data_IF_470196267850
#
_entry.id   IF_470196267850
#
_cell.length_a   1.000
_cell.length_b   1.000
_cell.length_c   1.000
_cell.angle_alpha   90.00
_cell.angle_beta   90.00
_cell.angle_gamma   90.00
#
_symmetry.space_group_name_H-M   'P 1'
#
loop_
_entity.id
_entity.type
_entity.pdbx_description
1 polymer ?
#
# COMPACT_ATOMS: atom_id res chain seq x y z
N UNK A 1 -1.85 -4.44 29.52
CA UNK A 1 -1.79 -3.76 28.39
C UNK A 1 -3.74 -3.83 28.09
N UNK A 2 -4.17 -2.72 27.96
CA UNK A 2 -5.66 -3.23 27.17
C UNK A 2 -5.75 -3.41 25.67
N UNK A 3 -5.64 -4.43 25.34
CA UNK A 3 -6.68 -4.32 23.92
C UNK A 3 -7.53 -3.79 23.57
N UNK A 4 -7.85 -2.78 22.95
CA UNK A 4 -8.55 -1.84 22.70
C UNK A 4 -9.67 -2.66 21.94
N UNK A 5 -10.83 -3.21 22.51
CA UNK A 5 -11.86 -4.22 22.35
C UNK A 5 -13.24 -3.80 22.57
N UNK A 6 -14.26 -4.07 21.59
CA UNK A 6 -15.76 -3.52 22.28
C UNK A 6 -15.93 -5.07 22.65
N UNK A 7 -17.38 -4.81 23.84
CA UNK A 7 -17.98 -5.97 23.92
C UNK A 7 -18.98 -6.60 22.76
N UNK A 8 -19.06 -7.52 22.81
CA UNK A 8 -19.86 -7.78 21.44
C UNK A 8 -21.44 -7.12 21.79
N UNK A 9 -21.55 -7.19 22.88
CA UNK A 9 -23.08 -6.35 23.24
C UNK A 9 -23.18 -5.05 22.92
N UNK A 10 -21.73 -4.33 23.10
CA UNK A 10 -21.89 -2.89 23.01
C UNK A 10 -21.38 -2.65 21.69
N UNK A 11 -21.88 -3.48 20.37
CA UNK A 11 -21.59 -3.53 18.89
C UNK A 11 -23.19 -3.25 18.51
N UNK A 12 -23.19 -1.75 18.19
CA UNK A 12 -24.43 -1.46 17.71
C UNK A 12 -24.75 -1.70 16.30
N UNK A 13 -23.50 -1.85 15.30
CA UNK A 13 -23.86 -2.20 13.84
C UNK A 13 -22.35 -2.45 13.38
N UNK A 14 -21.70 -3.31 12.38
CA UNK A 14 -20.97 -3.47 11.73
C UNK A 14 -21.12 -3.41 10.71
N UNK A 15 -20.35 -2.22 9.60
CA UNK A 15 -20.43 -2.00 8.52
C UNK A 15 -19.13 -2.37 7.83
N UNK A 16 -19.80 -3.85 7.05
CA UNK A 16 -18.85 -4.28 6.00
C UNK A 16 -18.67 -3.75 4.42
N UNK A 17 -17.30 -3.71 4.01
CA UNK A 17 -17.11 -2.79 2.84
C UNK A 17 -17.70 -3.53 1.53
N UNK A 18 -17.61 -5.13 1.30
CA UNK A 18 -18.30 -5.91 0.75
C UNK A 18 -19.62 -5.46 0.04
N UNK A 19 -20.29 -5.49 1.43
CA UNK A 19 -22.01 -5.37 1.88
C UNK A 19 -22.07 -3.40 1.56
N UNK A 20 -21.26 -2.75 1.89
CA UNK A 20 -21.41 -1.40 1.58
C UNK A 20 -21.01 -0.80 -0.28
N UNK A 21 -20.09 -1.54 -0.57
CA UNK A 21 -19.83 -1.75 -2.46
C UNK A 21 -21.67 -2.10 -2.90
N UNK A 22 -21.69 -3.28 -2.90
CA UNK A 22 -23.37 -4.07 -2.92
C UNK A 22 -24.20 -3.12 -2.77
N UNK A 23 -24.45 -2.45 -2.04
CA UNK A 23 -25.63 -1.41 -1.84
C UNK A 23 -25.20 -0.11 -2.52
N UNK A 24 -24.52 0.60 -2.86
CA UNK A 24 -24.01 1.62 -3.95
C UNK A 24 -24.31 1.25 -5.46
N UNK A 25 -24.06 -0.12 -5.83
CA UNK A 25 -24.43 -0.51 -7.01
C UNK A 25 -25.70 -1.04 -7.31
N UNK A 26 -26.14 -1.61 -6.20
CA UNK A 26 -27.76 -1.86 -6.40
C UNK A 26 -28.37 -0.97 -6.60
N UNK A 27 -28.26 0.23 -6.46
CA UNK A 27 -29.52 1.38 -6.67
C UNK A 27 -28.91 2.09 -7.92
N UNK A 28 -29.60 2.49 -8.60
CA UNK A 28 -29.32 4.00 -9.37
C UNK A 28 -28.30 4.57 -8.42
N UNK A 29 -27.40 5.68 -9.14
CA UNK A 29 -27.16 6.57 -8.56
C UNK A 29 -27.85 7.76 -8.52
N UNK A 30 -27.95 8.14 -7.20
CA UNK A 30 -28.61 9.52 -6.50
C UNK A 30 -27.59 10.77 -6.86
N UNK A 31 -26.51 10.49 -6.86
CA UNK A 31 -25.48 11.87 -6.90
C UNK A 31 -24.35 11.39 -7.97
N UNK A 32 -23.70 12.49 -8.29
CA UNK A 32 -22.61 12.48 -8.95
C UNK A 32 -21.47 11.70 -8.54
N UNK A 33 -21.27 11.68 -7.46
CA UNK A 33 -19.77 10.96 -6.78
C UNK A 33 -20.60 9.22 -6.91
N UNK A 34 -21.67 8.98 -6.24
CA UNK A 34 -21.87 7.35 -6.86
C UNK A 34 -21.97 7.12 -8.29
N UNK A 35 -22.18 8.31 -9.28
CA UNK A 35 -22.45 7.92 -10.67
C UNK A 35 -20.67 7.34 -11.22
N UNK A 36 -19.89 8.37 -11.13
CA UNK A 36 -18.59 8.57 -10.77
C UNK A 36 -17.92 7.07 -10.32
N UNK A 37 -18.83 6.62 -8.96
CA UNK A 37 -18.46 4.98 -8.81
C UNK A 37 -18.57 4.11 -9.38
N UNK A 38 -19.84 4.02 -10.02
CA UNK A 38 -20.49 2.81 -10.88
C UNK A 38 -19.87 3.01 -11.86
N UNK A 39 -18.63 3.88 -12.77
CA UNK A 39 -19.02 4.47 -13.96
C UNK A 39 -16.81 3.80 -13.72
N UNK A 40 -16.43 4.46 -12.86
CA UNK A 40 -14.75 3.61 -12.29
C UNK A 40 -14.57 2.04 -12.55
N UNK A 41 -15.59 2.03 -11.48
CA UNK A 41 -16.16 0.19 -10.89
C UNK A 41 -15.79 -0.78 -12.57
N UNK A 42 -17.33 -0.01 -13.19
CA UNK A 42 -17.20 -1.09 -14.51
C UNK A 42 -16.04 -0.71 -15.38
N UNK A 43 -15.29 -0.11 -15.70
CA UNK A 43 -14.20 0.44 -15.97
C UNK A 43 -12.97 -0.74 -15.73
N UNK A 44 -12.53 -0.92 -14.40
CA UNK A 44 -11.89 -1.43 -13.96
C UNK A 44 -12.00 -2.95 -13.68
N UNK A 45 -13.67 -3.43 -13.84
CA UNK A 45 -14.05 -4.31 -13.38
C UNK A 45 -14.15 -5.35 -14.48
N UNK A 46 -14.42 -4.72 -15.96
CA UNK A 46 -14.34 -4.86 -17.10
C UNK A 46 -12.45 -4.95 -17.98
N UNK A 47 -11.76 -4.19 -16.93
CA UNK A 47 -10.05 -5.10 -17.59
C UNK A 47 -9.40 -5.31 -16.84
N UNK A 48 -10.00 -5.29 -15.53
CA UNK A 48 -9.32 -6.74 -14.43
C UNK A 48 -10.06 -8.20 -14.76
N UNK A 49 -11.36 -8.23 -15.32
CA UNK A 49 -11.75 -9.50 -14.80
C UNK A 49 -12.15 -9.77 -13.40
N UNK A 50 -11.82 -8.51 -12.55
CA UNK A 50 -12.48 -9.07 -11.09
C UNK A 50 -13.90 -8.58 -11.38
N UNK A 51 -14.60 -9.23 -10.31
CA UNK A 51 -16.18 -9.15 -9.97
C UNK A 51 -16.64 -8.26 -8.41
N UNK A 52 -18.02 -7.66 -8.20
CA UNK A 52 -18.28 -7.16 -7.02
C UNK A 52 -17.53 -8.02 -5.68
N UNK A 53 -17.90 -9.13 -5.73
CA UNK A 53 -17.32 -10.03 -4.74
C UNK A 53 -15.84 -10.13 -4.38
N UNK A 54 -14.98 -9.57 -5.28
CA UNK A 54 -13.40 -9.08 -5.56
C UNK A 54 -13.54 -7.74 -4.58
N UNK A 55 -14.10 -6.84 -4.25
CA UNK A 55 -14.14 -5.66 -4.10
C UNK A 55 -15.25 -5.12 -2.95
N UNK A 56 -14.44 -3.87 -2.42
CA UNK A 56 -15.31 -3.36 -1.22
C UNK A 56 -15.24 -1.84 -1.73
N UNK A 57 -16.03 -0.88 -0.29
CA UNK A 57 -15.39 -0.20 -0.11
C UNK A 57 -15.45 0.41 1.25
N UNK A 58 -14.36 1.76 1.44
CA UNK A 58 -14.06 2.16 2.86
C UNK A 58 -14.49 3.74 2.97
N UNK A 59 -14.04 4.30 3.96
CA UNK A 59 -13.85 5.51 4.39
C UNK A 59 -15.52 6.36 3.71
N UNK A 60 -15.70 7.47 3.64
CA UNK A 60 -16.78 8.34 3.80
C UNK A 60 -17.88 7.69 2.75
N UNK A 61 -18.01 6.86 1.93
CA UNK A 61 -18.86 6.05 1.10
C UNK A 61 -19.55 4.86 1.59
N UNK A 62 -18.11 3.81 2.60
CA UNK A 62 -18.98 3.42 3.79
C UNK A 62 -19.79 3.67 4.74
N UNK A 63 -19.56 4.40 4.97
CA UNK A 63 -20.09 5.17 6.37
C UNK A 63 -21.66 6.38 5.98
N UNK A 64 -21.51 6.37 4.57
CA UNK A 64 -22.76 7.42 4.15
C UNK A 64 -22.96 8.96 4.25
N UNK A 65 -21.33 9.47 4.61
CA UNK A 65 -21.05 11.12 4.96
C UNK A 65 -20.53 11.30 4.09
N UNK A 66 -20.23 10.91 2.68
CA UNK A 66 -19.29 11.96 2.05
C UNK A 66 -19.94 12.77 1.23
N UNK A 67 -19.31 13.57 0.95
CA UNK A 67 -19.98 14.77 0.12
C UNK A 67 -20.11 14.51 -1.45
N UNK A 68 -21.01 14.85 -2.80
CA UNK A 68 -20.82 14.23 -3.96
C UNK A 68 -19.41 15.46 -4.92
N UNK A 69 -19.60 16.61 -4.02
CA UNK A 69 -18.76 17.66 -4.72
C UNK A 69 -16.96 17.59 -4.57
N UNK A 70 -16.58 16.62 -3.28
CA UNK A 70 -15.34 16.84 -2.64
C UNK A 70 -14.79 15.76 -2.04
N UNK A 71 -15.56 14.60 -1.69
CA UNK A 71 -14.97 13.10 -1.65
C UNK A 71 -14.44 12.60 -2.80
N UNK A 72 -13.39 11.51 -2.26
CA UNK A 72 -12.82 11.06 -2.76
C UNK A 72 -13.48 9.24 -3.22
N UNK A 73 -13.10 8.28 -3.76
CA UNK A 73 -13.46 7.09 -4.15
C UNK A 73 -12.60 6.00 -3.46
N UNK A 74 -12.77 5.87 -2.28
CA UNK A 74 -12.11 4.42 -1.48
C UNK A 74 -12.46 2.82 -1.69
N UNK A 75 -11.84 2.65 -2.59
CA UNK A 75 -12.18 0.94 -3.29
C UNK A 75 -11.17 0.17 -2.17
N UNK A 76 -11.47 -1.23 -1.27
CA UNK A 76 -10.96 -2.04 -1.34
C UNK A 76 -10.85 -3.40 -2.18
N UNK A 77 -9.84 -4.05 -2.43
CA UNK A 77 -9.46 -4.72 -3.24
C UNK A 77 -9.52 -6.38 -2.42
N UNK A 78 -9.79 -7.34 -2.48
CA UNK A 78 -9.78 -8.71 -1.98
C UNK A 78 -8.74 -9.52 -2.34
N UNK A 79 -7.59 -10.21 -1.61
CA UNK A 79 -6.76 -11.21 -2.06
C UNK A 79 -5.41 -10.81 -2.90
N UNK A 80 -4.24 -11.34 -2.84
CA UNK A 80 -3.23 -11.05 -3.40
C UNK A 80 -3.33 -11.45 -4.87
N UNK A 81 -3.28 -12.47 -5.66
CA UNK A 81 -3.95 -12.25 -7.24
C UNK A 81 -4.75 -11.40 -7.92
N UNK A 82 -5.99 -11.20 -6.53
CA UNK A 82 -6.71 -9.96 -7.34
C UNK A 82 -6.00 -8.66 -7.64
N UNK A 83 -4.94 -8.17 -6.63
CA UNK A 83 -3.89 -7.21 -6.79
C UNK A 83 -3.29 -7.45 -7.96
N UNK A 84 -2.58 -8.18 -8.05
CA UNK A 84 -1.72 -8.05 -9.38
C UNK A 84 -3.30 -7.63 -10.79
N UNK A 85 -4.24 -8.02 -10.80
CA UNK A 85 -4.87 -8.24 -11.76
C UNK A 85 -5.60 -6.79 -11.64
N UNK A 86 -5.75 -6.14 -10.46
CA UNK A 86 -5.96 -4.76 -10.83
C UNK A 86 -4.67 -3.82 -10.83
N UNK A 87 -3.18 -4.00 -10.83
CA UNK A 87 -2.22 -3.42 -11.35
C UNK A 87 -2.25 -3.23 -12.70
N UNK A 88 -2.40 -4.36 -13.04
CA UNK A 88 -2.30 -4.70 -14.63
C UNK A 88 -3.35 -4.15 -15.59
N UNK A 89 -4.95 -4.19 -14.35
CA UNK A 89 -5.65 -3.15 -15.64
C UNK A 89 -5.44 -1.47 -15.03
N UNK A 90 -5.27 -1.30 -14.25
CA UNK A 90 -4.59 0.23 -14.14
C UNK A 90 -3.53 0.83 -15.25
N UNK A 91 -2.61 -0.34 -15.17
CA UNK A 91 -1.79 0.42 -16.11
C UNK A 91 -2.38 0.19 -17.60
N UNK A 92 -3.05 -0.73 -18.12
CA UNK A 92 -3.59 -0.85 -19.14
C UNK A 92 -4.69 0.65 -19.43
N UNK A 93 -5.50 0.80 -18.01
CA UNK A 93 -6.34 1.64 -18.14
C UNK A 93 -5.82 3.05 -18.53
N UNK A 94 -4.49 3.55 -17.67
CA UNK A 94 -3.85 4.34 -17.44
C UNK A 94 -2.89 4.91 -18.72
N UNK A 95 -3.00 3.73 -19.72
CA UNK A 95 -2.55 3.86 -20.75
C UNK A 95 -3.74 4.34 -22.28
N UNK A 96 -4.79 3.39 -22.15
CA UNK A 96 -5.42 3.41 -23.19
C UNK A 96 -7.06 4.55 -22.76
N UNK A 97 -7.27 4.49 -21.88
CA UNK A 97 -8.20 5.63 -21.52
C UNK A 97 -8.05 7.06 -20.83
N UNK A 98 -8.19 7.91 -21.35
CA UNK A 98 -8.19 9.12 -21.33
C UNK A 98 -8.36 10.02 -20.29
N UNK A 99 -9.54 9.62 -19.47
CA UNK A 99 -9.97 9.94 -18.45
C UNK A 99 -9.65 9.53 -17.04
N UNK A 100 -8.53 8.22 -17.28
CA UNK A 100 -8.32 7.69 -16.18
C UNK A 100 -6.71 7.71 -16.49
N UNK A 101 -6.04 8.47 -14.96
CA UNK A 101 -4.14 8.50 -14.86
C UNK A 101 -4.41 8.42 -13.83
N UNK A 102 -2.56 7.95 -13.25
CA UNK A 102 -1.89 7.88 -12.29
C UNK A 102 -1.86 9.45 -11.82
N UNK A 103 -1.98 9.34 -10.26
CA UNK A 103 -2.18 10.23 -9.47
C UNK A 103 -0.59 10.54 -9.08
N UNK A 104 0.32 9.98 -9.09
CA UNK A 104 1.56 10.31 -9.79
C UNK A 104 2.57 10.45 -10.61
N UNK A 105 2.07 10.92 -11.90
CA UNK A 105 2.59 10.87 -13.06
C UNK A 105 2.83 12.86 -12.95
N UNK A 106 2.58 13.14 -11.86
CA UNK A 106 3.01 14.57 -12.07
C UNK A 106 3.67 14.83 -10.44
N UNK A 107 4.44 15.83 -10.54
CA UNK A 107 5.03 16.70 -9.16
C UNK A 107 4.30 17.19 -8.76
N UNK A 108 2.97 17.93 -8.78
CA UNK A 108 1.32 17.98 -8.56
C UNK A 108 1.18 17.52 -7.37
N UNK A 109 1.16 16.30 -7.79
CA UNK A 109 0.53 15.13 -6.53
C UNK A 109 1.25 15.27 -5.48
N UNK A 110 2.43 15.96 -5.52
CA UNK A 110 3.61 16.16 -3.97
C UNK A 110 3.72 17.40 -3.41
N UNK A 111 3.64 18.21 -4.24
CA UNK A 111 3.72 19.95 -4.06
C UNK A 111 3.76 20.21 -2.75
N UNK A 112 2.40 19.96 -2.51
CA UNK A 112 1.95 20.35 -0.92
C UNK A 112 2.46 19.77 0.05
N UNK A 113 3.41 18.52 -0.26
CA UNK A 113 3.92 17.66 1.01
C UNK A 113 5.08 18.10 1.88
N UNK A 114 4.76 18.43 3.01
CA UNK A 114 5.87 18.90 4.16
C UNK A 114 6.56 17.85 3.80
N UNK A 115 7.75 17.44 3.19
CA UNK A 115 8.78 16.53 3.37
C UNK A 115 9.74 16.31 3.90
N UNK A 116 9.90 15.22 4.83
CA UNK A 116 10.72 14.99 6.47
C UNK A 116 11.88 14.15 5.96
N UNK A 117 11.39 13.20 4.94
CA UNK A 117 12.52 11.91 5.32
C UNK A 117 14.27 12.93 4.68
N UNK A 118 15.26 12.25 4.74
CA UNK A 118 16.18 13.07 5.16
C UNK A 118 17.33 11.63 3.69
N UNK A 119 16.81 10.48 4.03
CA UNK A 119 17.23 9.67 3.34
C UNK A 119 16.81 9.06 1.68
N UNK A 120 15.68 9.89 1.85
CA UNK A 120 14.69 9.70 0.67
C UNK A 120 14.11 10.58 0.47
N UNK A 121 14.13 11.11 -0.77
CA UNK A 121 14.09 12.72 -1.60
C UNK A 121 12.62 12.20 -1.48
N UNK A 122 11.81 13.45 -1.94
CA UNK A 122 10.61 13.66 -2.44
C UNK A 122 10.31 13.26 -4.37
N UNK A 123 11.70 13.44 -4.78
CA UNK A 123 11.35 12.82 -6.36
C UNK A 123 11.80 11.12 -6.34
N UNK A 124 11.87 10.60 -5.39
CA UNK A 124 12.50 8.91 -5.41
C UNK A 124 10.48 8.61 -4.63
N UNK A 125 10.31 9.36 -3.72
CA UNK A 125 9.27 9.27 -3.16
C UNK A 125 8.05 9.42 -4.59
N UNK A 126 7.80 10.27 -5.39
CA UNK A 126 7.26 10.16 -6.62
C UNK A 126 7.50 9.26 -7.65
N UNK A 127 8.76 8.90 -7.34
CA UNK A 127 8.78 8.11 -8.94
C UNK A 127 8.49 6.40 -8.08
N UNK A 128 8.29 5.93 -6.51
CA UNK A 128 7.99 4.90 -6.06
C UNK A 128 6.00 5.25 -5.67
N UNK A 129 5.75 6.12 -5.73
CA UNK A 129 3.93 6.30 -5.67
C UNK A 129 3.83 5.48 -6.74
N UNK A 130 4.33 6.36 -7.94
CA UNK A 130 4.01 6.24 -9.01
C UNK A 130 3.88 4.99 -9.68
N UNK A 131 4.74 4.01 -9.07
CA UNK A 131 4.92 2.56 -9.61
C UNK A 131 3.93 1.77 -8.61
N UNK A 132 3.08 2.01 -7.89
CA UNK A 132 1.77 1.35 -7.22
C UNK A 132 1.13 1.13 -7.82
N UNK A 133 0.53 2.09 -8.89
CA UNK A 133 -0.67 1.94 -9.74
C UNK A 133 -1.93 1.98 -8.81
N UNK A 134 -2.00 1.86 -8.18
CA UNK A 134 -3.53 1.84 -7.14
C UNK A 134 -3.97 3.47 -6.34
N UNK A 135 -3.10 4.17 -7.01
CA UNK A 135 -3.74 5.51 -7.06
C UNK A 135 -3.97 6.08 -8.37
N UNK A 136 -5.54 6.85 -8.72
CA UNK A 136 -5.69 7.20 -9.74
C UNK A 136 -6.69 8.39 -9.66
N UNK A 137 -6.50 9.16 -10.39
CA UNK A 137 -7.29 10.66 -11.04
C UNK A 137 -8.00 9.95 -11.96
N UNK A 138 -9.23 10.18 -11.89
CA UNK A 138 -10.66 10.28 -12.71
C UNK A 138 -11.20 11.10 -13.42
N UNK A 139 -11.40 11.85 -14.31
CA UNK A 139 -12.08 12.59 -14.82
C UNK A 139 -13.57 11.98 -15.38
N UNK A 140 -14.20 12.62 -14.57
CA UNK A 140 -15.70 12.05 -14.16
C UNK A 140 -16.32 12.61 -14.76
N UNK A 141 -17.11 12.73 -15.80
CA UNK A 141 -18.04 13.81 -16.63
C UNK A 141 -19.44 13.91 -15.55
N UNK A 142 -20.25 13.08 -15.28
CA UNK A 142 -20.63 13.07 -14.53
C UNK A 142 -20.61 13.90 -12.57
N UNK A 143 -19.37 13.70 -12.25
CA UNK A 143 -18.80 14.36 -11.27
C UNK A 143 -18.76 15.88 -11.59
N UNK A 144 -18.02 16.38 -12.92
CA UNK A 144 -17.86 17.85 -13.49
C UNK A 144 -16.25 18.12 -12.88
N UNK A 145 -15.83 16.93 -12.22
CA UNK A 145 -14.27 17.41 -11.82
C UNK A 145 -13.60 15.91 -11.59
N UNK A 146 -11.87 16.35 -11.27
CA UNK A 146 -11.10 14.98 -11.10
C UNK A 146 -11.64 15.15 -10.17
N UNK A 147 -12.16 13.45 -9.87
CA UNK A 147 -12.23 12.49 -8.79
C UNK A 147 -11.26 11.64 -8.33
N UNK A 148 -10.48 11.51 -7.31
CA UNK A 148 -9.42 10.91 -6.67
C UNK A 148 -10.01 9.68 -6.50
N UNK A 149 -9.45 8.66 -6.70
CA UNK A 149 -9.51 7.26 -6.49
C UNK A 149 -8.18 6.41 -5.90
N UNK A 150 -8.55 5.35 -4.83
CA UNK A 150 -7.65 4.88 -3.78
C UNK A 150 -8.30 3.45 -4.18
N UNK A 151 -7.18 2.09 -4.59
CA UNK A 151 -7.44 0.95 -4.43
C UNK A 151 -6.51 0.06 -3.02
N UNK A 152 -7.45 -0.03 -1.96
CA UNK A 152 -6.45 -0.72 -0.56
C UNK A 152 -6.78 -2.08 -0.85
N UNK A 153 -5.52 -2.86 -0.63
CA UNK A 153 -5.37 -3.94 -0.64
C UNK A 153 -5.64 -4.85 0.62
N UNK A 154 -7.09 -5.28 0.51
CA UNK A 154 -7.10 -6.55 2.09
C UNK A 154 -6.90 -8.21 1.55
N UNK A 155 -6.46 -8.65 2.53
CA UNK A 155 -5.69 -10.26 2.53
C UNK A 155 -7.77 -10.92 2.38
N UNK A 156 -7.70 -11.85 1.19
CA UNK A 156 -9.33 -12.62 1.88
C UNK A 156 -9.09 -13.49 2.99
N UNK A 157 -10.28 -13.81 3.71
CA UNK A 157 -10.32 -14.79 4.75
C UNK A 157 -9.50 -16.27 4.19
N UNK A 158 -9.01 -16.63 3.50
CA UNK A 158 -7.94 -17.58 3.25
C UNK A 158 -6.42 -17.59 3.01
N UNK A 159 -5.97 -15.94 3.19
CA UNK A 159 -4.95 -15.59 2.76
C UNK A 159 -4.35 -15.26 4.39
N UNK A 160 -5.50 -14.56 4.97
CA UNK A 160 -5.63 -14.47 6.32
C UNK A 160 -5.04 -15.42 7.49
N UNK A 161 -4.11 -15.65 7.34
CA UNK A 161 -3.67 -16.93 8.42
C UNK A 161 -2.74 -16.34 9.67
N UNK A 162 -3.46 -16.99 11.13
CA UNK A 162 -2.64 -16.46 12.32
C UNK A 162 -1.23 -16.87 12.49
N UNK A 163 -0.56 -16.32 12.01
CA UNK A 163 0.78 -16.59 12.50
C UNK A 163 1.52 -16.15 13.77
N UNK A 164 0.46 -15.89 14.57
CA UNK A 164 0.82 -15.02 15.78
C UNK A 164 1.04 -16.40 16.90
N UNK A 165 2.27 -16.62 17.22
CA UNK A 165 2.94 -17.03 18.39
C UNK A 165 2.92 -16.08 19.57
N UNK A 166 2.32 -16.31 20.91
CA UNK A 166 2.25 -15.62 22.15
C UNK A 166 3.68 -15.85 22.58
N UNK A 167 4.21 -16.54 22.14
CA UNK A 167 6.37 -16.78 22.91
C UNK A 167 6.91 -16.31 21.81
N UNK A 168 6.83 -15.77 20.78
CA UNK A 168 7.48 -15.32 19.84
C UNK A 168 7.76 -13.99 20.74
N UNK A 169 9.12 -13.55 20.66
CA UNK A 169 9.92 -12.20 21.53
C UNK A 169 10.72 -11.66 19.82
N UNK A 170 10.75 -10.41 20.08
CA UNK A 170 11.50 -9.29 19.36
C UNK A 170 12.06 -8.87 20.41
N UNK A 171 13.23 -8.66 19.80
CA UNK A 171 14.51 -7.72 20.59
C UNK A 171 15.22 -6.82 19.72
N UNK A 172 15.15 -5.30 20.17
CA UNK A 172 16.05 -4.13 19.36
C UNK A 172 17.28 -4.72 19.34
N UNK A 173 18.10 -4.73 18.27
CA UNK A 173 20.08 -4.95 18.00
C UNK A 173 20.30 -3.58 17.86
N UNK A 174 19.34 -3.01 17.03
CA UNK A 174 20.10 -1.16 16.48
C UNK A 174 19.90 -0.68 15.24
N UNK A 175 20.07 0.04 14.89
CA UNK A 175 20.00 1.04 13.50
C UNK A 175 20.73 0.21 12.56
N UNK A 176 20.31 -0.18 11.22
CA UNK A 176 21.03 -0.80 10.79
C UNK A 176 20.85 -0.31 9.25
N UNK A 177 22.01 0.29 8.11
CA UNK A 177 21.64 0.55 6.44
C UNK A 177 22.19 -0.19 5.81
N UNK A 178 21.90 -0.78 4.83
CA UNK A 178 22.00 -2.15 4.47
C UNK A 178 21.51 -1.92 2.70
N UNK A 179 22.31 -2.83 1.93
CA UNK A 179 22.07 -3.27 0.31
C UNK A 179 20.87 -4.37 0.23
N UNK A 180 20.03 -5.00 -0.08
CA UNK A 180 19.14 -6.29 -0.01
C UNK A 180 18.71 -6.25 -1.53
N UNK A 181 18.14 -7.66 -1.93
CA UNK A 181 17.72 -7.85 -2.93
C UNK A 181 16.15 -8.53 -2.70
N UNK A 182 15.20 -8.25 -3.00
CA UNK A 182 13.95 -8.81 -3.17
C UNK A 182 14.05 -9.75 -3.49
N UNK A 183 13.54 -11.21 -2.86
CA UNK A 183 13.47 -12.70 -2.84
C UNK A 183 11.95 -12.72 -3.19
N UNK A 184 11.03 -11.85 -2.63
CA UNK A 184 9.24 -12.09 -2.67
C UNK A 184 9.20 -10.88 -1.77
N UNK A 185 8.19 -10.18 -2.76
CA UNK A 185 6.99 -9.44 -2.45
C UNK A 185 5.44 -9.34 -2.21
N UNK A 186 4.94 -10.59 -2.52
CA UNK A 186 4.14 -11.18 -2.55
C UNK A 186 2.64 -10.68 -1.12
N UNK A 187 3.50 -9.89 -0.26
CA UNK A 187 2.94 -9.18 1.23
C UNK A 187 3.36 -7.63 1.12
N UNK A 188 3.91 -7.44 0.28
CA UNK A 188 4.45 -5.84 -0.41
C UNK A 188 2.79 -5.20 0.04
N UNK A 189 1.74 -5.68 -0.90
CA UNK A 189 0.45 -4.49 -0.47
C UNK A 189 -0.52 -4.52 0.73
N UNK A 190 0.53 -5.43 1.28
CA UNK A 190 -0.38 -4.69 2.75
C UNK A 190 -0.19 -4.41 3.65
N UNK A 191 -0.22 -4.30 5.16
CA UNK A 191 0.44 -3.64 6.30
C UNK A 191 -0.13 -4.94 7.32
N UNK A 192 1.11 -5.12 8.36
CA UNK A 192 2.63 -4.59 7.58
C UNK A 192 3.09 -5.41 6.23
N UNK A 193 3.42 -4.22 5.56
CA UNK A 193 4.62 -4.62 4.36
C UNK A 193 5.28 -5.65 4.57
N UNK A 194 5.53 -7.09 3.52
CA UNK A 194 6.73 -7.99 4.12
C UNK A 194 7.27 -7.89 3.04
N UNK A 195 8.67 -8.22 2.74
CA UNK A 195 9.56 -8.08 1.71
C UNK A 195 10.83 -9.20 2.37
N UNK A 196 10.56 -10.69 1.29
CA UNK A 196 11.42 -11.45 1.96
C UNK A 196 12.94 -11.16 1.20
N UNK A 197 13.91 -10.82 1.77
CA UNK A 197 15.74 -10.25 1.43
C UNK A 197 16.41 -11.38 1.40
N UNK A 198 17.12 -11.19 0.68
CA UNK A 198 18.97 -11.25 0.63
C UNK A 198 20.04 -10.43 0.86
N UNK A 199 20.67 -10.57 2.04
CA UNK A 199 21.79 -8.89 2.40
C UNK A 199 22.74 -9.48 1.17
N UNK A 200 23.17 -8.11 0.53
CA UNK A 200 23.97 -7.84 -0.34
C UNK A 200 25.20 -7.20 0.16
N UNK A 201 25.07 -6.69 1.08
CA UNK A 201 26.19 -5.84 2.03
C UNK A 201 25.42 -4.55 2.70
N UNK A 202 25.66 -4.55 3.98
CA UNK A 202 25.91 -3.75 5.46
C UNK A 202 26.60 -2.71 5.65
N UNK A 203 26.38 -1.26 5.13
CA UNK A 203 26.88 -0.70 4.82
C UNK A 203 27.53 0.37 6.64
N UNK A 204 26.05 0.14 7.56
CA UNK A 204 26.12 0.52 8.57
C UNK A 204 25.54 -0.10 9.23
N UNK A 205 25.84 -0.66 10.84
CA UNK A 205 24.86 -0.95 12.18
C UNK A 205 25.66 -2.05 12.60
N UNK A 206 24.67 -2.65 13.36
CA UNK A 206 25.17 -4.06 13.25
C UNK A 206 25.53 -5.40 11.99
N UNK A 207 26.56 -6.15 12.25
CA UNK A 207 26.75 -7.25 11.49
C UNK A 207 25.86 -8.76 11.91
N UNK A 208 24.97 -9.13 11.76
CA UNK A 208 24.30 -10.52 11.64
C UNK A 208 24.45 -10.94 10.96
N UNK A 209 24.41 -12.15 10.87
CA UNK A 209 23.83 -13.10 10.18
C UNK A 209 22.44 -13.62 9.68
N UNK A 210 21.96 -14.12 8.58
CA UNK A 210 20.19 -14.17 8.74
C UNK A 210 19.05 -13.10 9.08
N UNK A 211 19.70 -11.82 8.07
CA UNK A 211 18.31 -11.07 8.33
C UNK A 211 17.94 -11.73 6.75
N UNK A 212 16.07 -11.45 7.76
CA UNK A 212 15.56 -12.72 6.09
C UNK A 212 13.84 -11.64 5.96
N UNK A 213 13.89 -10.64 6.65
CA UNK A 213 12.90 -9.77 6.03
C UNK A 213 12.57 -8.08 6.28
N UNK A 214 12.16 -7.85 5.47
CA UNK A 214 11.67 -6.40 5.81
C UNK A 214 10.56 -6.36 6.04
N UNK A 215 10.30 -5.70 7.28
CA UNK A 215 8.66 -5.77 8.15
C UNK A 215 8.25 -4.36 8.29
N UNK A 216 7.29 -3.86 7.56
CA UNK A 216 6.76 -2.26 7.60
C UNK A 216 5.64 -1.69 7.79
N UNK A 217 5.88 -1.36 9.08
CA UNK A 217 4.22 -1.14 9.23
C UNK A 217 3.88 0.76 8.61
N UNK A 218 4.75 1.21 7.91
CA UNK A 218 4.80 2.60 6.67
C UNK A 218 3.95 2.18 5.65
N UNK A 219 3.23 2.92 5.53
CA UNK A 219 2.55 2.99 4.04
C UNK A 219 3.17 3.64 3.05
N UNK A 220 3.66 4.48 3.40
CA UNK A 220 4.82 5.38 2.12
C UNK A 220 5.95 3.94 1.48
N UNK A 221 6.05 3.09 3.02
CA UNK A 221 6.81 1.90 1.73
C UNK A 221 6.27 0.28 1.60
N UNK A 222 4.89 0.69 1.67
CA UNK A 222 3.93 -0.50 0.96
C UNK A 222 4.09 -0.52 -0.44
N UNK A 223 4.20 -1.62 -1.42
CA UNK A 223 4.49 -1.87 -2.41
C UNK A 223 5.72 -1.09 -3.12
N UNK A 224 6.66 -0.78 -2.51
CA UNK A 224 7.74 0.21 -2.86
C UNK A 224 8.76 -0.50 -3.74
N UNK A 225 9.50 -1.84 -3.78
CA UNK A 225 10.17 -2.78 -4.54
C UNK A 225 9.21 -3.99 -4.90
N UNK A 226 9.72 -4.42 -6.00
CA UNK A 226 8.92 -5.97 -6.11
C UNK A 226 10.57 -6.77 -6.76
N UNK A 227 10.46 -8.11 -6.36
CA UNK A 227 10.93 -9.51 -6.63
C UNK A 227 12.53 -9.46 -7.31
N UNK A 228 13.12 -9.68 -7.52
CA UNK A 228 14.30 -9.27 -8.20
C UNK A 228 15.13 -7.64 -8.23
N UNK A 229 14.51 -7.20 -7.52
CA UNK A 229 14.97 -5.50 -7.04
C UNK A 229 15.92 -5.63 -6.40
N UNK A 230 16.85 -4.87 -6.02
CA UNK A 230 18.14 -4.49 -5.19
C UNK A 230 17.41 -2.89 -4.21
N UNK A 231 17.09 -2.75 -3.26
CA UNK A 231 17.17 -1.79 -2.42
C UNK A 231 18.18 -1.63 -1.10
N UNK A 232 18.18 -0.27 -1.16
CA UNK A 232 18.43 0.42 0.15
C UNK A 232 17.48 0.49 1.31
N UNK A 233 17.89 -0.02 2.31
CA UNK A 233 17.05 -0.32 3.24
C UNK A 233 17.92 0.75 4.68
N UNK A 234 16.91 1.78 5.65
CA UNK A 234 17.48 1.93 6.61
C UNK A 234 16.30 1.57 7.39
N UNK A 235 16.59 0.99 9.17
CA UNK A 235 15.28 1.15 9.92
C UNK A 235 16.56 0.43 10.92
N UNK A 236 15.17 -0.19 11.72
CA UNK A 236 15.61 -0.78 12.59
C UNK A 236 16.00 -2.49 12.86
N UNK A 237 16.94 -2.81 13.20
CA UNK A 237 17.17 -4.04 13.16
C UNK A 237 16.99 -5.21 14.21
N UNK A 238 15.88 -6.30 14.32
CA UNK A 238 15.26 -6.24 15.37
C UNK A 238 16.09 -8.48 14.93
N UNK A 239 16.17 -9.05 16.38
CA UNK A 239 15.93 -10.35 16.42
C UNK A 239 14.88 -10.81 16.94
N UNK A 240 13.80 -11.74 15.97
CA UNK A 240 12.86 -12.94 16.24
C UNK A 240 13.66 -13.87 16.95
N UNK A 241 12.53 -14.07 18.05
CA UNK A 241 12.68 -15.56 18.52
C UNK A 241 11.08 -16.22 18.68
N UNK A 242 11.30 -16.92 17.47
CA UNK A 242 9.86 -17.66 17.65
C UNK A 242 10.08 -19.67 17.59
N UNK A 243 9.86 -19.83 19.19
CA UNK A 243 10.20 -21.13 19.26
C UNK A 243 11.74 -21.12 19.02
N UNK A 244 12.02 -22.44 17.88
CA UNK A 244 13.52 -22.82 17.84
C UNK A 244 14.18 -22.13 16.58
N UNK A 245 13.04 -20.97 15.95
CA UNK A 245 13.21 -20.38 14.28
C UNK A 245 13.48 -18.61 15.12
N UNK A 246 14.99 -18.82 14.82
CA UNK A 246 15.77 -17.30 14.94
C UNK A 246 16.30 -16.76 14.30
N UNK A 247 15.90 -15.58 14.08
CA UNK A 247 16.24 -15.09 12.86
C UNK A 247 16.12 -13.12 12.93
N UNK A 248 16.76 -12.32 12.16
CA UNK A 248 16.47 -10.87 11.65
C UNK A 248 15.69 -10.08 10.87
N UNK A 249 14.78 -9.48 11.23
CA UNK A 249 14.46 -8.40 10.54
C UNK A 249 14.66 -6.78 10.70
N UNK A 250 14.49 -5.67 9.65
CA UNK A 250 14.61 -4.54 9.53
C UNK A 250 13.28 -4.38 9.65
N UNK A 251 12.82 -3.73 10.91
CA UNK A 251 12.10 -3.44 10.67
C UNK A 251 11.33 -1.57 10.81
N UNK A 252 10.68 -1.20 9.70
CA UNK A 252 10.34 0.44 9.53
C UNK A 252 8.66 0.55 10.45
N UNK A 253 8.85 1.50 11.46
CA UNK A 253 7.68 2.20 11.98
C UNK A 253 8.06 3.30 12.70
N UNK A 254 6.87 3.68 13.40
CA UNK A 254 6.56 4.79 14.01
C UNK A 254 8.15 5.09 15.16
N UNK A 255 8.84 6.05 15.33
CA UNK A 255 9.64 5.96 16.08
C UNK A 255 10.71 6.99 16.10
N UNK A 256 11.57 7.29 17.10
CA UNK A 256 12.71 8.36 16.78
C UNK A 256 13.71 9.07 15.60
N UNK A 257 13.94 7.68 15.07
CA UNK A 257 14.37 7.96 13.94
C UNK A 257 13.43 7.62 12.35
N UNK A 258 12.18 7.87 12.72
CA UNK A 258 11.26 7.72 11.61
C UNK A 258 11.31 8.64 10.33
N UNK A 259 11.63 9.61 10.16
CA UNK A 259 12.69 10.33 8.82
C UNK A 259 13.87 10.32 8.24
N UNK A 260 14.87 8.81 9.21
CA UNK A 260 15.61 8.42 9.04
C UNK A 260 15.76 7.08 7.88
N UNK A 261 14.08 6.53 8.46
CA UNK A 261 13.96 5.27 7.92
C UNK A 261 13.77 5.56 5.87
N UNK A 262 14.40 4.64 5.55
CA UNK A 262 14.36 4.67 4.01
C UNK A 262 14.18 3.19 3.57
N UNK A 263 13.47 2.71 2.45
CA UNK A 263 13.32 1.36 1.57
C UNK A 263 13.14 2.16 0.04
N UNK A 264 14.19 1.86 -0.27
CA UNK A 264 13.99 2.47 -2.40
C UNK A 264 15.21 1.98 -3.05
N UNK A 265 14.65 1.58 -4.50
CA UNK A 265 15.09 0.82 -5.59
C UNK A 265 16.48 1.83 -5.78
N UNK A 266 17.94 0.42 -5.99
CA UNK A 266 18.67 0.90 -6.46
C UNK A 266 18.90 0.80 -8.29
N UNK A 267 18.43 2.42 -8.54
CA UNK A 267 18.40 1.84 -9.89
C UNK A 267 19.75 2.04 -10.35
N UNK A 268 20.58 1.44 -11.20
CA UNK A 268 21.45 1.38 -11.88
C UNK A 268 21.68 2.67 -13.03
N UNK A 269 20.38 3.28 -12.92
CA UNK A 269 20.13 3.81 -14.48
C UNK A 269 20.17 5.54 -13.96
N UNK A 270 20.71 6.00 -12.61
CA UNK A 270 20.02 7.05 -12.01
C UNK A 270 21.42 8.33 -12.38
N UNK A 271 22.37 8.30 -13.11
CA UNK A 271 22.92 9.03 -13.85
C UNK A 271 22.58 9.97 -15.24
N UNK A 272 21.10 10.08 -15.20
CA UNK A 272 20.76 10.55 -16.39
C UNK A 272 19.38 11.36 -16.14
N UNK A 273 19.24 11.68 -15.33
CA UNK A 273 18.00 12.83 -14.75
C UNK A 273 18.53 13.74 -13.61
N UNK A 274 19.49 14.48 -13.46
CA UNK A 274 20.31 15.42 -13.33
C UNK A 274 20.02 16.46 -13.76
N UNK A 275 19.58 16.39 -15.21
CA UNK A 275 19.51 17.40 -16.15
C UNK A 275 18.01 17.42 -16.72
N UNK A 276 17.30 18.19 -15.69
CA UNK A 276 15.96 18.91 -16.51
C UNK A 276 15.51 19.74 -15.48
#
# INVERSE_FOLDING_TARGET
>A
KCLVGVNEDDITEARKPDVGLQQLLAKEPEDTLVKALHDLFTRVSSQSGLTEKDFGVFGSLLHGFYHPNVSDLDFIVYGKENMNKLCEALETLYREDPSLRNEFDHMKAVESKDWKFVNYSLKEYLWHQRRKMIYAYFDSEDAGRVVKAEFESVKTWKENVNEYNPFTRIFHVGWIEAVVEITDDEDAPFIPSIYQVDVRDVLEGPKVDDIKRIFSYMEEFRMQAKKGEQVLVEGNLEKVVDGTNVFHQITLSYGPRYYEQTLKVINSNNSHLESD
#
